data_IF_234605899597
#
_entry.id   IF_234605899597
#
_cell.length_a   1.000
_cell.length_b   1.000
_cell.length_c   1.000
_cell.angle_alpha   90.00
_cell.angle_beta   90.00
_cell.angle_gamma   90.00
#
_symmetry.space_group_name_H-M   'P 1'
#
loop_
_entity.id
_entity.type
_entity.pdbx_description
1 polymer ?
#
# COMPACT_ATOMS: atom_id res chain seq x y z
N UNK A 1 3.09 6.86 -0.91
CA UNK A 1 4.32 7.53 -1.50
C UNK A 1 4.71 6.82 -2.96
N UNK A 2 4.86 5.48 -2.26
CA UNK A 2 5.40 4.88 -3.99
C UNK A 2 4.47 4.52 -5.23
N UNK A 3 3.11 4.53 -4.42
CA UNK A 3 2.54 4.92 -5.50
C UNK A 3 2.53 5.98 -6.72
N UNK A 4 3.00 6.84 -6.29
CA UNK A 4 3.37 8.41 -6.51
C UNK A 4 4.69 8.70 -8.14
N UNK A 5 5.32 7.92 -7.08
CA UNK A 5 6.45 6.97 -8.58
C UNK A 5 5.81 6.14 -10.01
N UNK A 6 4.70 4.93 -9.35
CA UNK A 6 3.65 4.38 -10.19
C UNK A 6 3.08 5.05 -11.24
N UNK A 7 2.75 6.05 -10.30
CA UNK A 7 1.70 6.98 -11.64
C UNK A 7 2.67 7.76 -12.80
N UNK A 8 3.68 8.72 -11.82
CA UNK A 8 4.67 9.36 -12.52
C UNK A 8 5.25 8.99 -14.06
N UNK A 9 5.93 7.36 -13.74
CA UNK A 9 6.30 6.77 -14.68
C UNK A 9 5.59 5.84 -15.75
N UNK A 10 4.13 6.12 -15.53
CA UNK A 10 3.46 5.33 -16.11
C UNK A 10 2.98 3.51 -16.09
N UNK A 11 3.86 3.73 -14.69
CA UNK A 11 4.14 2.16 -14.52
C UNK A 11 3.17 1.37 -14.32
N UNK A 12 1.51 1.67 -13.65
CA UNK A 12 0.89 1.00 -13.94
C UNK A 12 0.48 0.33 -14.78
N UNK A 13 0.96 0.78 -15.46
CA UNK A 13 0.38 0.22 -17.05
C UNK A 13 1.48 -1.68 -17.91
N UNK A 14 2.62 -1.61 -17.06
CA UNK A 14 3.44 -2.42 -17.69
C UNK A 14 3.12 -4.13 -16.75
N UNK A 15 3.09 -4.37 -15.82
CA UNK A 15 2.47 -5.89 -15.93
C UNK A 15 1.21 -5.60 -15.32
N UNK A 16 0.40 -6.05 -16.31
CA UNK A 16 -1.80 -5.63 -15.43
C UNK A 16 -2.12 -6.95 -14.54
N UNK A 17 -1.27 -7.98 -14.41
CA UNK A 17 -2.09 -9.00 -13.78
C UNK A 17 -1.56 -8.94 -12.05
N UNK A 18 -2.69 -9.72 -11.18
CA UNK A 18 -1.90 -10.05 -9.72
C UNK A 18 -2.25 -11.16 -9.54
N UNK A 19 -1.66 -11.96 -8.44
CA UNK A 19 -0.43 -11.23 -7.65
C UNK A 19 0.65 -11.86 -8.87
N UNK A 20 0.96 -12.27 -9.44
CA UNK A 20 1.80 -12.69 -10.14
C UNK A 20 2.30 -11.41 -11.27
N UNK A 21 3.43 -10.97 -11.58
CA UNK A 21 4.02 -9.79 -12.81
C UNK A 21 4.71 -10.58 -13.76
N UNK A 22 4.66 -10.73 -15.12
CA UNK A 22 5.16 -11.47 -15.96
C UNK A 22 5.26 -13.18 -15.89
N UNK A 23 3.88 -13.40 -15.25
CA UNK A 23 3.89 -15.17 -14.76
C UNK A 23 4.51 -15.59 -13.53
N UNK A 24 5.72 -14.51 -12.66
CA UNK A 24 6.35 -15.01 -12.05
C UNK A 24 6.27 -14.33 -10.83
N UNK A 25 6.86 -14.09 -9.56
CA UNK A 25 6.28 -13.52 -8.64
C UNK A 25 7.37 -12.18 -7.85
N UNK A 26 8.64 -12.74 -8.78
CA UNK A 26 9.91 -11.39 -8.52
C UNK A 26 9.75 -11.73 -10.49
N UNK A 27 10.03 -10.54 -11.01
CA UNK A 27 10.09 -9.65 -12.76
C UNK A 27 11.81 -10.08 -12.18
N UNK A 28 12.36 -10.94 -13.59
CA UNK A 28 13.39 -11.21 -14.62
C UNK A 28 14.55 -10.35 -14.37
N UNK A 29 13.33 -8.72 -14.62
CA UNK A 29 13.81 -7.22 -15.79
C UNK A 29 14.23 -6.18 -14.28
N UNK A 30 14.03 -6.92 -13.20
CA UNK A 30 14.08 -5.60 -11.89
C UNK A 30 15.17 -4.49 -12.06
N UNK A 31 16.43 -4.78 -12.79
CA UNK A 31 17.47 -3.66 -12.78
C UNK A 31 17.76 -3.55 -14.20
N UNK A 32 17.54 -2.69 -14.88
CA UNK A 32 17.98 -1.80 -16.13
C UNK A 32 20.07 -1.55 -15.70
N UNK A 33 20.80 -2.08 -16.46
CA UNK A 33 22.03 -2.17 -16.57
C UNK A 33 22.43 -0.65 -17.06
N UNK A 34 21.22 0.19 -17.92
CA UNK A 34 21.70 1.47 -18.84
C UNK A 34 21.45 2.56 -18.06
N UNK A 35 20.04 2.10 -16.74
CA UNK A 35 20.36 3.31 -15.62
C UNK A 35 21.51 3.37 -14.62
N UNK A 36 22.06 4.38 -14.68
CA UNK A 36 23.15 4.72 -14.02
C UNK A 36 23.21 6.02 -12.74
N UNK A 37 23.47 6.31 -11.77
CA UNK A 37 23.84 5.31 -10.93
C UNK A 37 22.89 4.14 -10.14
N UNK A 38 23.17 2.37 -9.69
CA UNK A 38 22.74 1.35 -9.74
C UNK A 38 21.18 1.84 -9.33
N UNK A 39 21.02 2.76 -8.02
CA UNK A 39 19.91 2.91 -6.96
C UNK A 39 18.92 3.37 -7.73
N UNK A 40 19.05 4.33 -9.19
CA UNK A 40 18.62 4.96 -9.92
C UNK A 40 17.37 4.01 -9.85
N UNK A 41 17.08 2.39 -10.35
CA UNK A 41 15.97 1.71 -10.47
C UNK A 41 15.44 1.84 -9.76
N UNK A 42 15.77 2.02 -8.61
CA UNK A 42 14.23 1.95 -7.41
C UNK A 42 13.14 2.82 -7.60
N UNK A 43 13.61 4.14 -8.35
CA UNK A 43 12.81 5.51 -8.62
C UNK A 43 12.68 5.53 -10.54
N UNK A 44 13.48 5.18 -11.16
CA UNK A 44 13.60 5.72 -12.44
C UNK A 44 12.79 4.50 -13.77
N UNK A 45 12.80 3.24 -12.77
CA UNK A 45 13.13 2.11 -13.69
C UNK A 45 11.31 1.46 -13.23
N UNK A 46 10.47 1.77 -14.44
CA UNK A 46 9.01 1.67 -13.89
C UNK A 46 8.49 0.01 -13.59
N UNK A 47 9.62 -0.78 -14.26
CA UNK A 47 9.11 -2.12 -13.63
C UNK A 47 9.81 -2.68 -12.12
N UNK A 48 10.64 -1.87 -11.55
CA UNK A 48 10.99 -1.85 -10.16
C UNK A 48 10.05 -0.90 -9.74
N UNK A 49 9.51 -0.25 -10.10
CA UNK A 49 8.73 0.96 -8.82
C UNK A 49 7.76 -0.28 -9.00
N UNK A 50 6.74 -0.32 -9.60
CA UNK A 50 5.57 -1.10 -9.89
C UNK A 50 5.76 -2.30 -8.74
N UNK A 51 6.90 -3.20 -8.94
CA UNK A 51 7.58 -4.43 -8.09
C UNK A 51 7.17 -3.88 -6.38
N UNK A 52 8.02 -2.67 -6.56
CA UNK A 52 8.19 -2.18 -5.14
C UNK A 52 6.43 -1.60 -4.23
N UNK A 53 6.02 -1.02 -5.39
CA UNK A 53 4.16 -0.54 -4.90
C UNK A 53 3.63 -1.91 -4.59
N UNK A 54 3.82 -2.67 -5.23
CA UNK A 54 3.03 -3.87 -4.94
C UNK A 54 3.61 -4.69 -3.27
N UNK A 55 5.03 -4.76 -3.43
CA UNK A 55 5.40 -5.57 -2.07
C UNK A 55 4.66 -4.26 -0.87
N UNK A 56 5.32 -3.29 -0.86
CA UNK A 56 4.93 -1.94 -0.15
C UNK A 56 3.30 -2.23 0.08
N UNK A 57 2.77 -2.63 -0.56
CA UNK A 57 1.32 -2.25 -0.02
C UNK A 57 0.64 -3.83 0.53
N UNK A 58 1.48 -5.24 -0.04
CA UNK A 58 1.41 -5.94 0.56
C UNK A 58 1.56 -6.36 2.21
N UNK A 59 3.03 -5.57 2.84
CA UNK A 59 3.57 -5.75 3.53
C UNK A 59 2.78 -4.76 4.59
N UNK A 60 2.26 -3.69 3.94
CA UNK A 60 1.58 -2.52 4.58
C UNK A 60 0.10 -3.36 5.11
N UNK A 61 -0.41 -3.85 4.33
CA UNK A 61 -2.07 -4.26 4.67
C UNK A 61 -1.71 -5.46 5.37
N UNK A 62 -0.66 -5.93 5.56
CA UNK A 62 -0.42 -7.49 6.52
C UNK A 62 0.21 -6.69 7.87
N UNK A 63 0.59 -5.64 7.70
CA UNK A 63 1.07 -5.05 9.24
C UNK A 63 0.06 -4.30 9.94
N UNK A 64 -1.04 -3.56 8.86
CA UNK A 64 -3.22 -3.29 9.52
C UNK A 64 -2.93 -4.47 10.09
N UNK A 65 -3.47 -5.82 9.33
CA UNK A 65 -4.20 -6.62 9.82
C UNK A 65 -3.67 -7.38 11.19
N UNK A 66 -2.37 -7.52 11.25
CA UNK A 66 -1.19 -7.79 12.17
C UNK A 66 -1.89 -6.72 13.18
N UNK A 67 -1.64 -5.37 13.39
CA UNK A 67 -2.34 -4.34 14.55
C UNK A 67 -3.33 -4.58 15.16
N UNK A 68 -4.19 -5.21 13.60
CA UNK A 68 -5.88 -4.98 14.21
C UNK A 68 -6.28 -6.49 15.21
N UNK A 69 -5.05 -7.59 14.12
CA UNK A 69 -5.51 -8.83 15.09
C UNK A 69 -4.38 -8.96 16.61
N UNK A 70 -3.68 -8.31 17.19
CA UNK A 70 -3.10 -7.59 18.12
C UNK A 70 -4.04 -6.59 19.23
N UNK A 71 -4.46 -5.71 19.03
CA UNK A 71 -5.70 -5.12 19.57
C UNK A 71 -6.98 -6.04 20.13
N UNK A 72 -7.26 -6.90 19.23
CA UNK A 72 -8.35 -7.69 19.73
C UNK A 72 -7.87 -8.82 20.62
N UNK A 73 -6.30 -9.41 20.62
CA UNK A 73 -5.61 -10.04 21.52
C UNK A 73 -4.96 -9.36 22.87
N UNK A 74 -5.19 -8.11 23.12
CA UNK A 74 -4.19 -7.34 24.27
C UNK A 74 -5.38 -7.73 25.37
N UNK A 75 -3.98 -7.74 26.50
CA UNK A 75 -4.74 -7.72 27.44
C UNK A 75 -5.33 -6.34 28.57
N UNK A 76 -4.73 -5.29 28.01
CA UNK A 76 -4.47 -4.10 28.07
C UNK A 76 -5.60 -3.69 27.75
N UNK A 77 -6.40 -3.15 28.05
CA UNK A 77 -7.79 -2.92 27.07
C UNK A 77 -7.41 -1.35 26.55
N UNK A 78 -8.04 -1.71 25.43
CA UNK A 78 -8.10 -0.23 23.93
C UNK A 78 -8.89 0.31 24.76
N UNK A 79 -8.52 2.23 24.37
CA UNK A 79 -9.82 2.62 24.38
C UNK A 79 -11.23 2.37 23.12
N UNK A 80 -12.26 2.83 23.54
CA UNK A 80 -13.50 2.55 22.69
C UNK A 80 -12.84 2.87 20.84
N UNK A 81 -11.91 4.33 21.37
CA UNK A 81 -12.15 5.22 20.17
C UNK A 81 -10.52 4.55 19.78
N UNK A 82 -9.94 4.35 20.58
CA UNK A 82 -8.89 3.34 19.69
C UNK A 82 -9.21 2.24 18.79
N UNK A 83 -9.63 1.34 19.74
CA UNK A 83 -10.45 0.12 19.26
C UNK A 83 -11.40 0.41 17.63
N UNK A 84 -12.22 1.55 17.52
CA UNK A 84 -12.64 2.11 16.64
C UNK A 84 -11.62 2.39 15.17
N UNK A 85 -10.65 3.63 15.68
CA UNK A 85 -9.75 3.98 14.81
C UNK A 85 -9.01 2.43 14.11
N UNK A 86 -8.48 1.34 14.90
CA UNK A 86 -7.82 0.65 14.49
C UNK A 86 -8.81 -0.11 13.16
N UNK A 87 -10.52 -0.40 13.89
CA UNK A 87 -11.07 -1.31 12.70
C UNK A 87 -11.26 -0.41 11.49
N UNK A 88 -11.65 0.90 11.90
CA UNK A 88 -11.66 1.89 10.39
C UNK A 88 -10.31 1.77 9.54
N UNK A 89 -8.97 1.52 10.28
CA UNK A 89 -7.95 1.21 9.52
C UNK A 89 -7.71 -0.24 8.75
N UNK A 90 -8.24 -1.05 9.15
CA UNK A 90 -8.41 -2.28 8.71
C UNK A 90 -9.15 -2.03 7.68
N UNK A 91 -10.61 -1.76 7.78
CA UNK A 91 -11.48 -1.51 6.33
C UNK A 91 -11.58 -0.47 5.15
N UNK A 92 -10.63 0.55 5.96
CA UNK A 92 -9.69 1.50 4.94
C UNK A 92 -8.96 0.54 4.17
N UNK A 93 -8.06 0.13 5.03
CA UNK A 93 -6.79 -0.74 4.17
C UNK A 93 -7.21 -1.91 3.14
N UNK A 94 -8.62 -2.66 3.89
CA UNK A 94 -9.32 -3.49 2.78
C UNK A 94 -9.49 -3.17 1.23
N UNK A 95 -10.32 -1.90 1.68
CA UNK A 95 -11.07 -1.08 0.54
C UNK A 95 -9.65 -0.55 -0.47
N UNK A 96 -8.50 0.33 -0.14
CA UNK A 96 -7.49 0.60 -0.70
C UNK A 96 -7.31 -0.50 -1.25
N UNK A 97 -6.19 -2.06 -1.10
CA UNK A 97 -6.05 -2.95 -1.61
C UNK A 97 -6.81 -3.65 -2.78
N UNK A 98 -8.28 -3.75 -2.56
CA UNK A 98 -9.38 -3.67 -3.63
C UNK A 98 -9.24 -2.70 -4.80
N UNK A 99 -9.55 -1.38 -4.18
CA UNK A 99 -9.02 0.06 -5.40
C UNK A 99 -7.89 -0.54 -6.06
N UNK A 100 -6.67 -0.51 -5.20
CA UNK A 100 -5.42 -0.52 -6.46
C UNK A 100 -5.22 -1.45 -7.17
N UNK A 101 -5.77 -3.16 -6.90
CA UNK A 101 -5.75 -4.66 -7.88
C UNK A 101 -7.28 -4.17 -8.75
N UNK A 102 -7.92 -3.31 -8.43
CA UNK A 102 -8.63 -3.14 -9.42
C UNK A 102 -8.25 -1.77 -10.35
N UNK A 103 -7.64 -0.78 -10.36
CA UNK A 103 -7.56 -0.01 -10.77
C UNK A 103 -6.00 -0.28 -11.62
N UNK A 104 -5.11 -1.80 -11.20
CA UNK A 104 -4.06 -2.27 -11.91
C UNK A 104 -4.53 -3.13 -12.80
N UNK A 105 -5.69 -4.19 -12.87
CA UNK A 105 -6.35 -4.98 -13.65
C UNK A 105 -7.06 -4.59 -15.06
N UNK A 106 -8.20 -2.92 -14.62
CA UNK A 106 -8.47 -1.99 -15.85
C UNK A 106 -7.44 -1.28 -16.09
N UNK A 107 -6.03 -1.56 -16.19
CA UNK A 107 -5.53 -1.13 -17.16
C UNK A 107 -5.17 0.97 -16.13
N UNK A 108 -5.10 1.34 -15.44
CA UNK A 108 -5.56 2.31 -14.69
C UNK A 108 -6.70 3.56 -15.11
N UNK A 109 -7.97 3.19 -15.06
CA UNK A 109 -8.76 4.23 -15.65
C UNK A 109 -8.33 5.44 -14.61
N UNK A 110 -8.87 6.58 -15.05
CA UNK A 110 -8.29 7.93 -14.25
C UNK A 110 -9.13 8.01 -13.48
N UNK A 111 -10.60 7.72 -13.21
CA UNK A 111 -11.55 7.17 -11.90
C UNK A 111 -11.12 6.87 -10.96
N UNK A 112 -10.60 5.46 -11.30
CA UNK A 112 -10.13 4.68 -10.15
C UNK A 112 -8.86 4.81 -9.66
N UNK A 113 -7.76 5.36 -10.33
CA UNK A 113 -6.78 5.76 -9.86
C UNK A 113 -7.00 6.72 -9.58
N UNK A 114 -7.05 8.29 -9.51
CA UNK A 114 -7.61 8.86 -8.74
C UNK A 114 -8.14 8.48 -7.38
N UNK A 115 -8.99 7.72 -7.88
CA UNK A 115 -9.84 7.64 -6.57
C UNK A 115 -9.01 6.84 -5.13
N UNK A 116 -8.43 5.37 -5.66
CA UNK A 116 -6.84 5.19 -5.57
C UNK A 116 -5.95 6.26 -4.74
N UNK A 117 -5.69 7.41 -5.25
CA UNK A 117 -4.96 8.30 -4.61
C UNK A 117 -5.40 8.99 -3.39
N UNK A 118 -6.89 9.46 -3.85
CA UNK A 118 -7.83 9.82 -2.85
C UNK A 118 -7.48 8.63 -1.34
N UNK A 119 -7.83 7.67 -1.83
CA UNK A 119 -8.15 6.46 -0.53
C UNK A 119 -7.05 6.22 0.38
N UNK A 120 -5.85 6.49 -0.87
CA UNK A 120 -4.16 6.91 0.08
C UNK A 120 -4.06 7.91 1.53
N UNK A 121 -4.51 8.92 0.82
CA UNK A 121 -4.71 10.15 1.74
C UNK A 121 -5.77 9.54 3.40
N UNK A 122 -6.54 8.86 2.87
CA UNK A 122 -8.03 8.35 3.94
C UNK A 122 -7.21 7.83 4.82
N UNK A 123 -6.41 6.40 4.34
CA UNK A 123 -5.38 5.44 4.96
C UNK A 123 -4.74 6.31 6.03
N UNK A 124 -3.92 6.80 5.33
CA UNK A 124 -2.51 8.05 6.50
C UNK A 124 -3.53 8.39 7.61
N UNK A 125 -4.45 9.29 6.98
CA UNK A 125 -5.59 10.23 8.10
C UNK A 125 -5.52 9.11 8.91
N UNK A 126 -6.44 7.90 8.98
CA UNK A 126 -7.04 7.01 9.71
C UNK A 126 -5.86 6.18 10.46
N UNK A 127 -4.85 6.41 10.08
CA UNK A 127 -3.38 5.71 10.74
C UNK A 127 -2.67 6.38 11.70
N UNK A 128 -2.91 8.09 11.38
CA UNK A 128 -2.40 9.17 12.49
C UNK A 128 -3.37 9.41 13.38
N UNK A 129 -4.81 8.92 13.44
CA UNK A 129 -5.97 8.80 14.28
C UNK A 129 -5.31 7.60 15.17
N UNK A 130 -5.13 6.88 14.51
CA UNK A 130 -4.74 5.48 15.92
C UNK A 130 -3.57 5.99 15.85
N UNK A 131 -2.44 6.34 16.58
CA UNK A 131 -1.10 6.57 16.75
C UNK A 131 -1.71 7.80 17.57
N UNK A 132 -2.42 8.86 17.42
CA UNK A 132 -2.97 9.46 18.72
C UNK A 132 -3.69 9.13 19.78
N UNK A 133 -4.72 7.63 19.62
CA UNK A 133 -5.06 7.62 20.43
C UNK A 133 -4.49 6.47 21.53
N UNK A 134 -3.89 5.59 20.58
CA UNK A 134 -2.32 4.72 21.30
C UNK A 134 -1.64 5.53 22.00
N UNK A 135 -0.90 7.21 21.77
CA UNK A 135 -0.33 7.97 22.63
C UNK A 135 -1.02 7.99 24.22
N UNK A 136 -2.44 8.17 24.33
CA UNK A 136 -3.33 8.20 25.61
C UNK A 136 -3.47 6.71 26.42
N UNK A 137 -2.59 6.07 26.12
CA UNK A 137 -2.68 4.30 26.69
C UNK A 137 -2.07 4.56 27.72
N UNK A 138 -2.38 4.43 28.96
CA UNK A 138 -1.14 4.55 30.26
C UNK A 138 0.26 3.75 29.88
N UNK A 139 1.19 3.89 30.26
CA UNK A 139 2.55 3.31 30.12
C UNK A 139 2.84 1.82 31.00
#
# INVERSE_FOLDING_TARGET
>A
MSGAFVAGLDAGLIYNEFPLMGGQWVPEDLINPRIKPAYKNMFEHDVTVQFQHRVLATVTYASILGLTALAYRGRRGLSPRARAAANTLAAVGTAQVILGISTLLTFVPTPLAATHQAGSLTLLSVAIWLLHELKKLPK
#
